data_IF_753709121246
#
_entry.id   IF_753709121246
#
_cell.length_a   1.000
_cell.length_b   1.000
_cell.length_c   1.000
_cell.angle_alpha   90.00
_cell.angle_beta   90.00
_cell.angle_gamma   90.00
#
_symmetry.space_group_name_H-M   'P 1'
#
loop_
_entity.id
_entity.type
_entity.pdbx_description
1 polymer ?
#
# COMPACT_ATOMS: atom_id res chain seq x y z
N UNK A 1 9.10 7.19 33.05
CA UNK A 1 8.70 5.50 32.69
C UNK A 1 8.60 5.31 31.38
N UNK A 2 9.40 4.45 31.04
CA UNK A 2 9.69 4.20 29.44
C UNK A 2 8.65 3.51 28.91
N UNK A 3 7.57 4.14 28.51
CA UNK A 3 6.08 3.40 27.80
C UNK A 3 7.16 2.22 26.64
N UNK A 4 7.15 1.30 26.74
CA UNK A 4 7.63 0.37 25.36
C UNK A 4 6.98 0.90 24.35
N UNK A 5 7.43 0.54 23.33
CA UNK A 5 7.29 0.81 21.81
C UNK A 5 5.87 0.29 21.34
N UNK A 6 4.87 0.96 20.83
CA UNK A 6 3.87 0.36 20.76
C UNK A 6 3.92 -0.97 20.02
N UNK A 7 3.62 -1.81 19.83
CA UNK A 7 3.56 -3.58 19.26
C UNK A 7 3.62 -3.02 17.74
N UNK A 8 4.36 -3.21 16.59
CA UNK A 8 3.91 -3.47 15.25
C UNK A 8 2.75 -2.90 14.54
N UNK A 9 1.64 -4.89 14.97
CA UNK A 9 0.87 -5.01 14.59
C UNK A 9 -0.02 -4.16 14.90
N UNK A 10 -0.07 -3.59 16.46
CA UNK A 10 -1.24 -2.15 17.26
C UNK A 10 -1.43 -1.48 16.30
N UNK A 11 -0.17 -0.27 15.71
CA UNK A 11 0.09 0.47 15.96
C UNK A 11 -0.57 1.08 13.86
N UNK A 12 0.36 -0.05 12.92
CA UNK A 12 -0.12 -0.59 11.78
C UNK A 12 -1.97 -0.83 12.08
N UNK A 13 -2.56 -1.22 12.56
CA UNK A 13 -3.79 -1.43 12.76
C UNK A 13 -5.02 0.02 12.99
N UNK A 14 -4.20 0.31 14.08
CA UNK A 14 -4.69 1.93 13.99
C UNK A 14 -4.43 3.34 12.57
N UNK A 15 -3.58 3.19 12.11
CA UNK A 15 -2.95 3.70 10.96
C UNK A 15 -3.74 3.29 10.11
N UNK A 16 -4.17 2.17 9.86
CA UNK A 16 -4.76 1.30 8.62
C UNK A 16 -6.02 1.90 8.92
N UNK A 17 -7.31 1.68 9.93
CA UNK A 17 -8.27 2.41 10.20
C UNK A 17 -8.63 3.79 9.72
N UNK A 18 -7.27 4.64 10.59
CA UNK A 18 -7.44 6.19 9.94
C UNK A 18 -7.05 6.44 8.67
N UNK A 19 -6.68 5.67 7.80
CA UNK A 19 -6.57 5.55 6.21
C UNK A 19 -7.46 5.71 5.67
N UNK A 20 -8.11 4.42 5.86
CA UNK A 20 -9.54 3.83 5.54
C UNK A 20 -10.56 4.79 5.37
N UNK A 21 -10.70 5.20 6.84
CA UNK A 21 -11.57 6.68 7.42
C UNK A 21 -11.59 7.90 6.24
N UNK A 22 -10.23 7.71 5.69
CA UNK A 22 -9.96 9.16 5.01
C UNK A 22 -10.30 9.02 3.68
N UNK A 23 -10.12 7.51 3.10
CA UNK A 23 -10.49 7.19 1.92
C UNK A 23 -11.40 6.74 1.34
N UNK A 24 -11.98 6.49 2.54
CA UNK A 24 -14.13 6.34 2.10
C UNK A 24 -14.49 7.76 1.97
N UNK A 25 -13.91 8.83 2.69
CA UNK A 25 -14.25 10.22 2.54
C UNK A 25 -14.24 10.49 0.93
N UNK A 26 -12.98 10.21 0.62
CA UNK A 26 -12.47 10.65 -0.68
C UNK A 26 -13.45 10.07 -1.67
N UNK A 27 -13.58 9.22 -1.44
CA UNK A 27 -14.75 7.73 -2.47
C UNK A 27 -15.67 8.69 -2.63
N UNK A 28 -16.07 9.16 -2.00
CA UNK A 28 -17.59 10.49 -2.18
C UNK A 28 -17.28 11.61 -2.74
N UNK A 29 -16.08 11.78 -3.02
CA UNK A 29 -15.73 13.54 -3.63
C UNK A 29 -15.79 12.65 -5.40
N UNK A 30 -15.73 14.08 -5.92
CA UNK A 30 -15.62 13.90 -7.65
C UNK A 30 -14.09 14.88 -7.59
N UNK A 31 -13.47 14.31 -7.47
CA UNK A 31 -11.93 14.90 -7.71
C UNK A 31 -11.19 15.20 -9.16
N UNK A 32 -10.91 16.36 -9.42
CA UNK A 32 -9.81 16.73 -10.99
C UNK A 32 -8.92 17.07 -10.58
N UNK A 33 -7.95 17.03 -11.96
CA UNK A 33 -6.86 17.79 -11.77
C UNK A 33 -5.68 16.32 -11.77
N UNK A 34 -4.57 16.77 -11.86
CA UNK A 34 -3.35 15.53 -11.32
C UNK A 34 -2.51 15.60 -9.60
N UNK A 35 -1.67 14.71 -10.13
CA UNK A 35 -0.92 15.18 -8.81
C UNK A 35 0.21 15.98 -8.81
N UNK A 36 0.78 15.71 -8.19
CA UNK A 36 2.33 16.33 -8.19
C UNK A 36 2.82 15.47 -8.46
N UNK A 37 4.22 15.95 -9.66
CA UNK A 37 4.94 15.02 -10.08
C UNK A 37 5.90 13.69 -9.30
N UNK A 38 5.87 12.69 -9.90
CA UNK A 38 6.43 11.81 -9.09
C UNK A 38 7.94 12.07 -9.23
N UNK A 39 8.86 12.10 -8.23
CA UNK A 39 10.19 12.68 -8.09
C UNK A 39 11.07 11.98 -9.13
N UNK A 40 10.86 10.65 -8.75
CA UNK A 40 11.30 9.23 -9.54
C UNK A 40 10.96 9.16 -11.29
N UNK A 41 10.06 9.63 -11.73
CA UNK A 41 9.49 9.53 -12.91
C UNK A 41 8.71 10.16 -13.71
N UNK A 42 8.52 11.71 -13.26
CA UNK A 42 8.06 12.84 -13.17
C UNK A 42 6.22 12.74 -13.68
N UNK A 43 5.99 11.36 -13.51
CA UNK A 43 4.53 11.55 -13.77
C UNK A 43 3.61 12.02 -12.67
N UNK A 44 2.77 12.20 -13.94
CA UNK A 44 1.20 13.07 -12.71
C UNK A 44 -0.29 12.48 -13.17
N UNK A 45 -0.59 12.14 -12.09
CA UNK A 45 -2.00 11.29 -12.03
C UNK A 45 -3.45 11.64 -12.01
N UNK A 46 -4.00 11.36 -12.95
CA UNK A 46 -5.57 11.50 -12.41
C UNK A 46 -6.08 10.70 -11.39
N UNK A 47 -7.18 11.17 -10.54
CA UNK A 47 -7.77 10.49 -9.69
C UNK A 47 -8.14 9.38 -9.88
N UNK A 48 -8.49 8.34 -10.74
CA UNK A 48 -9.19 7.23 -12.08
C UNK A 48 -7.35 6.61 -11.30
N UNK A 49 -6.39 6.97 -12.21
CA UNK A 49 -5.20 6.13 -11.81
C UNK A 49 -4.43 6.03 -10.49
N UNK A 50 -5.02 6.76 -9.42
CA UNK A 50 -4.66 6.76 -7.79
C UNK A 50 -5.53 5.62 -7.35
N UNK A 51 -6.92 5.57 -7.72
CA UNK A 51 -7.27 4.11 -7.15
C UNK A 51 -7.22 3.10 -7.88
N UNK A 52 -6.97 3.55 -8.96
CA UNK A 52 -6.27 2.12 -9.33
C UNK A 52 -5.28 1.49 -9.32
N UNK A 53 -4.32 2.25 -8.79
CA UNK A 53 -2.86 1.98 -8.14
C UNK A 53 -3.68 1.59 -6.84
N UNK A 54 -4.16 1.73 -5.87
CA UNK A 54 -4.72 1.72 -4.68
C UNK A 54 -4.86 0.05 -4.33
N UNK A 55 -6.06 -0.51 -5.52
CA UNK A 55 -6.70 -1.48 -6.00
C UNK A 55 -5.16 -2.69 -6.52
N UNK A 56 -4.41 -2.17 -7.03
CA UNK A 56 -2.75 -2.90 -7.80
C UNK A 56 -2.39 -3.42 -6.23
N UNK A 57 -1.92 -2.57 -6.39
CA UNK A 57 -0.44 -2.47 -4.90
C UNK A 57 -0.98 -3.21 -3.66
N UNK A 58 -2.43 -3.02 -3.03
CA UNK A 58 -2.69 -3.26 -1.70
C UNK A 58 -2.39 -5.58 -1.95
N UNK A 59 -3.17 -6.04 -2.88
CA UNK A 59 -2.71 -7.53 -3.21
C UNK A 59 -0.82 -7.75 -3.20
N UNK A 60 -0.72 -7.09 -4.04
CA UNK A 60 0.65 -6.95 -4.51
C UNK A 60 1.31 -7.63 -3.33
N UNK A 61 1.46 -6.54 -2.64
CA UNK A 61 2.71 -6.26 -1.62
C UNK A 61 2.18 -6.81 -0.32
N UNK A 62 0.51 -7.09 0.02
CA UNK A 62 0.52 -8.42 0.64
C UNK A 62 0.95 -10.00 0.74
N UNK A 63 0.78 -10.36 -0.89
CA UNK A 63 1.58 -11.63 -1.60
C UNK A 63 2.72 -11.54 -1.30
N UNK A 64 3.62 -10.60 -1.43
CA UNK A 64 5.02 -10.40 -1.01
C UNK A 64 5.82 -10.78 0.35
N UNK A 65 4.60 -9.48 0.94
CA UNK A 65 4.67 -9.90 2.80
C UNK A 65 4.79 -11.75 3.03
N UNK A 66 3.67 -12.23 2.38
CA UNK A 66 3.48 -13.71 2.61
C UNK A 66 4.63 -14.61 2.83
N UNK A 67 5.16 -14.20 0.77
CA UNK A 67 6.11 -15.04 0.04
C UNK A 67 7.73 -15.24 1.07
N UNK A 68 7.95 -13.92 1.69
CA UNK A 68 8.94 -13.74 2.33
C UNK A 68 8.81 -14.31 3.90
N UNK A 69 7.34 -14.44 4.54
CA UNK A 69 7.58 -15.51 5.77
C UNK A 69 6.56 -16.51 5.52
N UNK A 70 6.80 -17.24 4.53
CA UNK A 70 6.88 -18.50 4.11
C UNK A 70 7.50 -19.17 3.73
N UNK A 71 9.01 -18.91 3.21
CA UNK A 71 10.15 -18.96 2.97
C UNK A 71 10.97 -19.31 4.37
N UNK A 72 10.41 -18.53 5.76
CA UNK A 72 11.35 -18.65 6.64
C UNK A 72 12.73 -18.84 7.00
N UNK A 73 13.69 -18.15 5.64
CA UNK A 73 14.73 -19.11 5.42
C UNK A 73 15.79 -18.01 6.37
N UNK A 74 17.18 -18.33 6.18
CA UNK A 74 18.41 -17.77 7.57
C UNK A 74 18.24 -16.82 6.24
N UNK A 75 18.43 -16.93 4.97
CA UNK A 75 19.05 -15.69 3.85
C UNK A 75 17.86 -14.99 3.68
N UNK A 76 17.76 -14.20 3.33
CA UNK A 76 16.89 -13.13 2.87
C UNK A 76 16.00 -13.78 1.98
N UNK A 77 14.98 -13.75 1.16
CA UNK A 77 14.20 -13.94 -0.49
C UNK A 77 14.02 -12.76 -0.78
N UNK A 78 14.45 -12.97 -2.83
CA UNK A 78 14.22 -11.91 -3.34
C UNK A 78 12.71 -11.54 -3.04
N UNK A 79 11.88 -10.46 -2.55
CA UNK A 79 10.57 -10.18 -3.12
C UNK A 79 10.22 -8.44 -3.70
N UNK A 80 9.74 -8.44 -3.93
CA UNK A 80 9.04 -6.57 -4.77
C UNK A 80 9.17 -6.72 -5.82
N UNK A 81 9.14 -5.17 -6.85
CA UNK A 81 9.59 -4.56 -7.42
C UNK A 81 9.59 -3.15 -7.70
N UNK A 82 10.40 -2.44 -9.14
CA UNK A 82 10.20 -0.85 -9.17
C UNK A 82 8.83 -0.53 -9.77
N UNK A 83 8.77 0.66 -9.98
CA UNK A 83 7.96 1.33 -10.32
C UNK A 83 7.63 1.44 -11.82
N UNK A 84 8.82 0.54 -12.46
CA UNK A 84 8.66 0.41 -14.22
C UNK A 84 8.52 -1.46 -14.35
N UNK A 85 7.87 -2.14 -13.42
CA UNK A 85 7.16 -3.21 -13.30
C UNK A 85 6.45 -3.18 -14.51
N UNK A 86 6.00 -3.46 -15.85
CA UNK A 86 5.00 -3.57 -16.89
C UNK A 86 3.50 -3.89 -16.52
N UNK A 87 3.56 -4.63 -15.79
CA UNK A 87 2.38 -5.29 -14.61
C UNK A 87 1.31 -4.64 -14.22
N UNK A 88 2.45 -3.88 -13.48
CA UNK A 88 1.89 -2.74 -12.46
C UNK A 88 1.15 -1.72 -12.76
N UNK A 89 2.05 -1.37 -14.85
CA UNK A 89 1.62 0.03 -15.64
C UNK A 89 0.78 -0.67 -15.72
N UNK A 90 0.07 -1.85 -16.46
CA UNK A 90 -0.90 -2.37 -17.77
C UNK A 90 -2.21 -2.35 -16.53
N UNK A 91 -1.93 -3.23 -15.18
CA UNK A 91 -3.27 -2.84 -14.27
C UNK A 91 -3.71 -1.73 -13.97
N UNK A 92 -2.72 -0.64 -14.06
CA UNK A 92 -3.70 0.95 -13.64
C UNK A 92 -4.26 1.45 -14.72
N UNK A 93 -3.73 1.11 -15.91
CA UNK A 93 -4.35 1.91 -17.30
C UNK A 93 -5.08 1.36 -17.49
N UNK A 94 -5.59 -0.10 -17.47
CA UNK A 94 -6.92 -1.39 -17.58
C UNK A 94 -8.18 -0.41 -16.94
N UNK A 95 -7.64 -0.13 -15.21
CA UNK A 95 -8.44 -0.23 -14.24
C UNK A 95 -8.60 1.58 -14.11
N UNK A 96 -8.48 2.34 -14.17
CA UNK A 96 -8.35 3.90 -14.25
C UNK A 96 -9.24 4.59 -14.40
N UNK A 97 -10.17 3.57 -15.59
CA UNK A 97 -11.53 3.77 -15.65
C UNK A 97 -13.12 3.64 -15.67
N UNK A 98 -12.79 2.58 -14.81
CA UNK A 98 -14.13 1.85 -14.13
C UNK A 98 -14.84 2.50 -13.13
N UNK A 99 -14.18 3.77 -12.55
CA UNK A 99 -14.79 5.09 -11.63
C UNK A 99 -14.74 4.29 -10.33
N UNK A 100 -15.11 5.26 -9.42
CA UNK A 100 -14.13 5.70 -8.41
C UNK A 100 -15.30 4.90 -7.75
N UNK A 101 -16.56 4.46 -7.24
CA UNK A 101 -17.08 3.76 -6.76
C UNK A 101 -16.88 2.51 -6.70
N UNK A 102 -16.62 1.70 -8.06
CA UNK A 102 -16.65 0.19 -8.10
C UNK A 102 -14.92 0.22 -7.53
N UNK A 103 -13.87 1.29 -8.13
CA UNK A 103 -12.38 0.97 -7.56
C UNK A 103 -12.46 0.99 -5.97
N UNK A 104 -12.80 1.73 -5.18
CA UNK A 104 -13.51 1.83 -3.96
C UNK A 104 -14.10 0.76 -3.22
N UNK A 105 -15.05 -0.05 -3.48
CA UNK A 105 -15.54 -1.49 -3.55
C UNK A 105 -14.52 -2.45 -3.26
N UNK A 106 -13.32 -2.28 -4.23
CA UNK A 106 -12.35 -3.57 -4.28
C UNK A 106 -11.20 -2.97 -2.96
N UNK A 107 -10.64 -1.87 -3.35
CA UNK A 107 -9.64 -1.60 -2.33
C UNK A 107 -10.34 -1.83 -1.14
N UNK A 108 -11.48 -1.63 -0.50
CA UNK A 108 -12.13 -1.73 0.85
C UNK A 108 -12.36 -3.68 1.11
N UNK A 109 -12.08 -4.29 0.15
CA UNK A 109 -11.89 -5.57 0.21
C UNK A 109 -10.05 -5.83 0.65
N UNK A 110 -9.62 -5.13 0.08
CA UNK A 110 -8.04 -5.66 -0.12
C UNK A 110 -7.97 -4.76 1.32
N UNK A 111 -8.50 -3.49 1.93
CA UNK A 111 -8.05 -3.80 3.13
C UNK A 111 -8.53 -4.66 3.78
N UNK A 112 -9.28 -5.05 4.39
CA UNK A 112 -10.26 -6.34 4.85
C UNK A 112 -9.12 -7.23 4.82
N UNK A 113 -8.74 -7.84 3.66
CA UNK A 113 -7.51 -8.38 3.73
C UNK A 113 -6.40 -8.02 4.36
N UNK A 114 -5.95 -6.49 3.61
CA UNK A 114 -4.80 -6.48 4.55
C UNK A 114 -5.08 -6.46 6.60
N UNK A 115 -6.14 -6.39 6.84
CA UNK A 115 -6.54 -6.34 8.37
C UNK A 115 -6.45 -7.54 8.82
N UNK A 116 -6.74 -9.07 8.43
CA UNK A 116 -6.23 -9.99 8.36
C UNK A 116 -5.19 -10.62 8.26
N UNK A 117 -4.07 -9.84 7.53
CA UNK A 117 -2.89 -10.32 7.23
C UNK A 117 -1.84 -10.19 8.61
N UNK A 118 -2.18 -8.40 8.83
CA UNK A 118 -1.86 -7.72 9.89
C UNK A 118 -1.99 -8.52 11.39
N UNK A 119 -3.14 -9.30 11.87
CA UNK A 119 -3.56 -9.81 12.97
C UNK A 119 -2.35 -11.00 12.76
N UNK A 120 -2.13 -11.70 11.86
CA UNK A 120 -1.41 -13.02 11.21
C UNK A 120 -0.26 -13.25 11.68
N UNK A 121 0.01 -11.96 11.63
CA UNK A 121 1.76 -11.79 11.76
C UNK A 121 2.23 -11.46 13.29
N UNK A 122 3.50 -12.87 13.53
CA UNK A 122 3.57 -13.23 14.86
C UNK A 122 4.65 -12.07 15.36
N UNK A 123 4.58 -11.82 16.26
CA UNK A 123 6.03 -11.36 17.11
C UNK A 123 7.62 -11.28 16.20
N UNK A 124 7.86 -12.52 16.60
CA UNK A 124 8.74 -13.06 15.64
C UNK A 124 8.86 -12.72 14.13
N UNK A 125 7.42 -12.78 13.82
CA UNK A 125 7.45 -12.60 12.53
C UNK A 125 7.96 -11.20 11.52
N UNK A 126 7.80 -10.19 12.58
CA UNK A 126 7.81 -9.07 11.84
C UNK A 126 9.38 -8.46 11.88
N UNK A 127 9.97 -9.91 12.37
CA UNK A 127 11.62 -9.28 11.72
C UNK A 127 12.07 -10.30 11.00
N UNK A 128 11.51 -10.88 10.20
CA UNK A 128 11.46 -12.13 9.26
C UNK A 128 12.26 -11.10 8.26
N UNK A 129 13.27 -11.39 7.46
CA UNK A 129 13.77 -10.66 6.24
C UNK A 129 13.24 -11.03 4.97
N UNK A 130 13.03 -10.09 3.82
CA UNK A 130 13.44 -9.96 2.42
C UNK A 130 14.52 -9.19 2.15
N UNK A 131 14.65 -9.57 0.59
CA UNK A 131 15.82 -8.75 -0.27
C UNK A 131 14.89 -8.06 -1.38
N UNK A 132 14.75 -6.76 -1.49
CA UNK A 132 14.67 -6.00 -1.85
C UNK A 132 14.94 -5.47 -3.73
N UNK A 133 14.79 -5.48 -4.60
CA UNK A 133 16.25 -5.32 -5.67
C UNK A 133 16.22 -3.97 -5.68
N UNK A 134 15.92 -2.88 -4.92
CA UNK A 134 16.94 -1.44 -5.09
C UNK A 134 17.39 -1.14 -3.77
N UNK A 135 16.44 -1.69 -2.82
CA UNK A 135 16.72 -1.34 -1.52
C UNK A 135 17.25 -1.96 -0.21
N UNK A 136 17.24 -3.35 -1.05
CA UNK A 136 18.13 -4.09 -0.15
C UNK A 136 17.22 -4.60 1.08
N UNK A 137 18.23 -5.41 1.44
CA UNK A 137 17.27 -6.16 3.21
C UNK A 137 16.35 -5.60 3.78
N UNK A 138 15.32 -6.04 4.03
CA UNK A 138 14.01 -4.96 5.14
C UNK A 138 13.72 -5.92 5.93
N UNK A 139 13.44 -5.77 6.42
CA UNK A 139 12.36 -6.69 7.93
C UNK A 139 11.03 -6.43 7.53
N UNK A 140 9.96 -7.63 7.64
CA UNK A 140 8.60 -7.59 7.38
C UNK A 140 7.95 -5.66 7.65
N UNK A 141 8.53 -5.98 9.34
CA UNK A 141 7.92 -4.52 9.80
C UNK A 141 8.17 -3.13 9.00
N UNK A 142 9.31 -3.56 8.37
CA UNK A 142 9.35 -1.84 7.41
C UNK A 142 8.85 -2.53 6.05
N UNK A 143 8.60 -3.58 5.18
CA UNK A 143 8.16 -3.95 4.34
C UNK A 143 6.45 -3.08 4.47
N UNK A 144 5.72 -3.66 5.38
CA UNK A 144 5.07 -2.94 5.61
C UNK A 144 4.48 -1.77 5.78
N UNK A 145 5.33 -1.22 6.65
CA UNK A 145 5.32 0.37 6.58
C UNK A 145 5.46 1.00 5.65
N UNK A 146 6.25 0.68 4.38
CA UNK A 146 7.19 1.26 3.17
C UNK A 146 5.91 1.12 2.42
N UNK A 147 5.56 -0.07 1.95
CA UNK A 147 5.00 -0.50 0.55
C UNK A 147 3.30 -0.59 1.18
N UNK A 148 2.74 -0.74 2.25
CA UNK A 148 1.27 -1.00 2.37
C UNK A 148 0.78 0.51 3.12
N UNK A 149 0.87 0.32 4.41
CA UNK A 149 0.70 1.47 5.52
C UNK A 149 0.88 2.76 4.84
N UNK A 150 2.26 3.29 4.96
CA UNK A 150 2.59 4.30 4.08
C UNK A 150 2.34 4.57 3.19
N UNK A 151 2.34 3.60 2.22
CA UNK A 151 2.09 4.07 0.53
C UNK A 151 0.57 3.81 0.39
N UNK A 152 -0.34 3.49 1.55
CA UNK A 152 -1.95 4.23 1.84
C UNK A 152 -2.21 5.58 1.86
N UNK A 153 -1.49 5.88 2.98
CA UNK A 153 -1.34 7.07 3.67
C UNK A 153 -1.01 8.26 2.55
N UNK A 154 0.35 8.34 1.47
CA UNK A 154 0.89 9.36 1.11
C UNK A 154 0.10 8.89 0.04
N UNK A 155 -0.94 8.25 -0.47
CA UNK A 155 -1.75 8.57 -1.85
C UNK A 155 -3.15 8.80 -1.42
N UNK A 156 -3.32 8.67 0.05
CA UNK A 156 -4.57 9.08 0.49
C UNK A 156 -4.39 10.87 0.07
N UNK A 157 -3.32 11.00 0.76
CA UNK A 157 -2.72 12.55 0.69
C UNK A 157 -2.70 13.29 -0.48
N UNK A 158 -2.24 12.07 -1.25
CA UNK A 158 -2.50 12.72 -3.42
C UNK A 158 -3.93 13.07 -3.70
N UNK A 159 -4.75 11.85 -2.99
CA UNK A 159 -5.96 12.44 -3.32
C UNK A 159 -6.94 13.86 -3.07
N UNK A 160 -6.44 14.08 -1.58
CA UNK A 160 -7.10 15.15 -0.63
C UNK A 160 -6.52 16.17 -1.12
N UNK A 161 -5.06 16.53 -2.42
CA UNK A 161 -4.46 18.01 -2.80
C UNK A 161 -5.03 17.99 -3.97
N UNK A 162 -5.93 16.75 -4.49
CA UNK A 162 -7.13 16.91 -5.81
C UNK A 162 -8.22 17.83 -5.60
N UNK A 163 -8.22 18.85 -6.82
CA UNK A 163 -9.36 19.98 -6.42
C UNK A 163 -10.89 18.89 -6.79
N UNK A 164 -11.98 19.72 -5.76
CA UNK A 164 -12.58 18.85 -5.34
C UNK A 164 -14.16 19.29 -6.77
N UNK A 165 -14.62 18.59 -7.68
CA UNK A 165 -15.41 19.31 -8.62
C UNK A 165 -16.47 19.95 -8.09
#
# INVERSE_FOLDING_TARGET
>A
MSTAPPDPATDFQQRLSAVEGRLRDLARRRLEGRTEPDPGTGERWDAGQVWAHLGEFIPYWIAQAERVLAAASASPVPFGRTKANPERIEAIERDRNRGTTALWHDVREDLNDLRAFLASVSDRAWRVRGLHPTLGVMPISQIVDRFLIGHLEEHATQLENLRPR
#
